data_IF_756739440815
#
_entry.id   IF_756739440815
#
_cell.length_a   1.000
_cell.length_b   1.000
_cell.length_c   1.000
_cell.angle_alpha   90.00
_cell.angle_beta   90.00
_cell.angle_gamma   90.00
#
_symmetry.space_group_name_H-M   'P 1'
#
loop_
_entity.id
_entity.type
_entity.pdbx_description
1 polymer ?
#
# COMPACT_ATOMS: atom_id res chain seq x y z
N UNK A 1 6.21 -2.72 -1.64
CA UNK A 1 5.98 -2.33 -3.20
C UNK A 1 6.96 -1.16 -2.91
N UNK A 2 7.25 -1.08 -4.14
CA UNK A 2 8.77 -0.09 -4.61
C UNK A 2 8.30 1.77 -5.05
N UNK A 3 7.19 2.11 -4.25
CA UNK A 3 6.28 3.24 -4.13
C UNK A 3 7.17 4.57 -4.08
N UNK A 4 7.89 5.23 -4.64
CA UNK A 4 7.97 6.79 -4.20
C UNK A 4 7.27 7.67 -4.71
N UNK A 5 6.36 8.41 -3.71
CA UNK A 5 5.59 9.64 -4.03
C UNK A 5 6.26 10.77 -3.81
N UNK A 6 6.97 10.81 -2.59
CA UNK A 6 7.60 11.85 -2.00
C UNK A 6 8.92 12.53 -2.90
N UNK A 7 9.54 12.18 -3.31
CA UNK A 7 11.01 12.78 -3.91
C UNK A 7 9.96 13.35 -5.07
N UNK A 8 9.69 12.24 -6.38
CA UNK A 8 9.03 13.18 -7.15
C UNK A 8 7.94 14.16 -6.79
N UNK A 9 7.26 14.39 -5.86
CA UNK A 9 6.35 15.58 -5.62
C UNK A 9 6.66 16.80 -5.30
N UNK A 10 7.89 16.67 -4.50
CA UNK A 10 9.03 17.40 -3.94
C UNK A 10 9.62 18.30 -5.35
N UNK A 11 10.05 17.65 -5.78
CA UNK A 11 10.38 17.60 -7.22
C UNK A 11 9.48 18.69 -8.58
N UNK A 12 8.27 17.85 -8.70
CA UNK A 12 7.15 18.46 -9.21
C UNK A 12 6.65 19.82 -8.32
N UNK A 13 6.37 20.00 -7.46
CA UNK A 13 6.78 21.09 -6.68
C UNK A 13 7.77 22.10 -6.80
N UNK A 14 8.65 21.88 -7.32
CA UNK A 14 9.87 22.99 -7.67
C UNK A 14 10.50 23.11 -6.43
N UNK A 15 10.39 22.30 -5.44
CA UNK A 15 11.20 22.78 -4.00
C UNK A 15 10.06 23.79 -3.44
N UNK A 16 8.67 24.19 -3.27
CA UNK A 16 7.94 24.76 -2.62
C UNK A 16 7.33 23.75 -1.67
N UNK A 17 7.55 22.84 -1.68
CA UNK A 17 7.20 21.55 -1.37
C UNK A 17 8.74 20.95 -0.69
N UNK A 18 8.57 20.13 0.94
CA UNK A 18 9.73 19.66 1.33
C UNK A 18 9.09 17.59 1.38
N UNK A 19 10.02 17.11 2.06
CA UNK A 19 9.41 15.85 1.93
C UNK A 19 8.33 15.81 3.05
N UNK A 20 8.79 16.66 4.21
CA UNK A 20 7.80 16.45 5.35
C UNK A 20 6.14 16.97 5.09
N UNK A 21 6.09 18.26 4.15
CA UNK A 21 5.25 18.78 3.30
C UNK A 21 4.47 17.72 1.99
N UNK A 22 4.85 16.85 1.71
CA UNK A 22 4.81 15.79 0.52
C UNK A 22 4.46 14.61 1.22
N UNK A 23 4.32 13.94 2.81
CA UNK A 23 4.14 13.45 3.29
C UNK A 23 2.88 13.21 3.57
N UNK A 24 2.59 15.23 4.20
CA UNK A 24 1.76 15.49 4.75
C UNK A 24 -0.06 15.67 3.70
N UNK A 25 0.77 16.17 2.55
CA UNK A 25 -0.29 16.16 1.17
C UNK A 25 -0.72 14.65 1.07
N UNK A 26 0.06 13.58 1.06
CA UNK A 26 -0.93 12.00 1.37
C UNK A 26 -1.00 11.40 1.88
N UNK A 27 -1.23 12.20 3.24
CA UNK A 27 -2.02 12.07 4.68
C UNK A 27 -3.91 12.36 4.27
N UNK A 28 -3.10 14.14 4.55
CA UNK A 28 -4.66 15.17 4.25
C UNK A 28 -5.12 15.68 3.51
N UNK A 29 -4.70 15.28 2.03
CA UNK A 29 -5.36 15.76 0.86
C UNK A 29 -6.55 15.19 0.82
N UNK A 30 -7.77 16.21 0.74
CA UNK A 30 -9.15 15.74 0.51
C UNK A 30 -8.89 14.75 -0.65
N UNK A 31 -8.58 15.39 -1.81
CA UNK A 31 -8.45 14.40 -3.38
C UNK A 31 -8.03 12.89 -3.24
N UNK A 32 -6.64 12.68 -2.16
CA UNK A 32 -5.83 11.28 -1.84
C UNK A 32 -7.05 10.93 -1.26
N UNK A 33 -7.44 11.32 -0.49
CA UNK A 33 -8.18 10.17 0.49
C UNK A 33 -9.66 9.60 -0.46
N UNK A 34 -10.21 10.81 -1.44
CA UNK A 34 -11.20 10.58 -2.08
C UNK A 34 -10.89 9.19 -3.27
N UNK A 35 -9.28 9.63 -3.79
CA UNK A 35 -9.26 8.50 -4.80
C UNK A 35 -8.90 7.53 -4.34
N UNK A 36 -8.14 7.28 -3.50
CA UNK A 36 -7.20 5.77 -2.46
C UNK A 36 -9.42 5.51 -1.77
N UNK A 37 -10.30 5.98 -1.67
CA UNK A 37 -11.38 5.15 -1.64
C UNK A 37 -12.60 4.94 -2.78
N UNK A 38 -11.80 5.23 -3.54
CA UNK A 38 -12.69 4.83 -5.13
C UNK A 38 -13.82 5.95 -4.96
N UNK A 39 -14.27 6.92 -4.45
CA UNK A 39 -14.66 7.56 -4.59
C UNK A 39 -14.82 9.18 -4.82
N UNK A 40 -13.67 8.91 -6.13
CA UNK A 40 -13.32 9.64 -7.41
C UNK A 40 -12.63 9.11 -8.61
N UNK A 41 -12.97 9.37 -9.83
CA UNK A 41 -11.75 8.71 -10.76
C UNK A 41 -10.67 9.75 -10.47
N UNK A 42 -9.43 9.22 -11.60
CA UNK A 42 -8.00 9.62 -11.90
C UNK A 42 -8.15 11.02 -12.10
N UNK A 43 -9.54 11.56 -13.59
CA UNK A 43 -9.15 12.86 -13.67
C UNK A 43 -9.28 13.99 -12.77
N UNK A 44 -10.34 13.61 -12.01
CA UNK A 44 -10.58 14.22 -10.49
C UNK A 44 -10.22 14.91 -9.73
N UNK A 45 -9.54 13.38 -9.02
CA UNK A 45 -8.19 13.13 -8.32
C UNK A 45 -6.93 14.26 -8.59
N UNK A 46 -6.68 14.24 -9.86
CA UNK A 46 -5.49 15.13 -10.64
C UNK A 46 -5.90 16.53 -10.69
N UNK A 47 -6.75 16.73 -11.10
CA UNK A 47 -8.00 18.01 -10.75
C UNK A 47 -8.01 18.66 -9.55
N UNK A 48 -7.70 17.55 -8.92
CA UNK A 48 -7.73 18.27 -7.34
C UNK A 48 -6.57 18.68 -6.53
N UNK A 49 -5.57 18.12 -6.96
CA UNK A 49 -4.12 17.61 -6.75
C UNK A 49 -3.26 18.58 -7.25
N UNK A 50 -3.80 18.97 -8.62
CA UNK A 50 -2.77 20.24 -9.34
C UNK A 50 -3.46 21.26 -8.44
N UNK A 51 -4.59 21.47 -8.02
CA UNK A 51 -5.26 22.62 -7.46
C UNK A 51 -4.87 22.84 -6.28
N UNK A 52 -4.86 21.98 -5.05
CA UNK A 52 -4.52 21.88 -3.80
C UNK A 52 -2.62 22.38 -3.62
N UNK A 53 -2.05 21.83 -4.44
CA UNK A 53 -0.76 21.96 -4.66
C UNK A 53 -0.33 22.95 -5.67
N UNK A 54 -1.05 23.48 -6.11
CA UNK A 54 -0.52 24.71 -6.74
C UNK A 54 0.17 24.26 -7.91
N UNK A 55 -0.38 23.67 -8.99
CA UNK A 55 1.19 23.63 -10.15
C UNK A 55 0.99 24.02 -11.01
N UNK A 56 1.41 24.44 -11.44
CA UNK A 56 1.63 24.40 -13.33
C UNK A 56 1.58 23.67 -14.53
N UNK A 57 0.64 22.54 -14.09
CA UNK A 57 0.35 21.63 -14.66
C UNK A 57 -1.10 21.22 -14.84
N UNK A 58 -1.03 20.30 -16.13
CA UNK A 58 -2.43 20.31 -16.78
C UNK A 58 -3.12 18.87 -15.81
N UNK A 59 -4.08 18.25 -15.60
CA UNK A 59 -4.57 17.22 -14.56
C UNK A 59 -3.81 15.90 -15.38
N UNK A 60 -4.18 15.73 -16.85
CA UNK A 60 -3.07 14.94 -17.74
C UNK A 60 -1.60 14.93 -17.68
N UNK A 61 -1.09 15.40 -17.41
CA UNK A 61 0.54 16.06 -17.24
C UNK A 61 0.54 15.35 -15.75
N UNK A 62 -0.44 15.35 -14.60
CA UNK A 62 0.10 15.37 -13.35
C UNK A 62 0.03 13.57 -13.23
N UNK A 63 -1.22 13.13 -13.94
CA UNK A 63 -1.45 11.15 -13.99
C UNK A 63 -0.38 11.06 -14.63
N UNK A 64 0.32 11.19 -15.95
CA UNK A 64 1.20 10.90 -16.59
C UNK A 64 2.63 10.89 -15.69
N UNK A 65 3.07 11.71 -14.87
CA UNK A 65 3.95 11.83 -13.33
C UNK A 65 3.43 11.09 -12.79
N UNK A 66 2.76 10.67 -12.01
CA UNK A 66 2.10 10.02 -10.47
C UNK A 66 2.42 8.59 -11.21
N UNK A 67 1.91 8.27 -12.28
CA UNK A 67 2.05 6.76 -13.06
C UNK A 67 3.02 6.07 -12.88
N UNK A 68 4.19 7.15 -13.09
CA UNK A 68 5.53 6.68 -12.91
C UNK A 68 6.44 6.61 -11.54
N UNK A 69 5.50 6.51 -10.40
CA UNK A 69 5.92 6.96 -9.20
C UNK A 69 6.09 5.50 -8.46
N UNK A 70 5.00 4.41 -9.33
CA UNK A 70 5.03 2.97 -8.80
C UNK A 70 6.17 2.48 -9.57
N UNK A 71 7.00 1.62 -9.20
CA UNK A 71 8.21 0.59 -9.38
C UNK A 71 7.89 -0.28 -9.37
N UNK A 72 6.99 -1.20 -8.72
CA UNK A 72 6.19 -2.25 -9.15
C UNK A 72 6.57 -2.76 -7.51
N UNK A 73 7.35 -4.29 -7.77
CA UNK A 73 7.83 -4.92 -6.48
C UNK A 73 9.17 -5.38 -6.29
N UNK A 74 9.41 -4.97 -4.87
CA UNK A 74 10.90 -4.19 -4.29
C UNK A 74 11.84 -5.73 -4.76
N UNK A 75 12.76 -5.75 -4.96
CA UNK A 75 13.79 -7.11 -4.90
C UNK A 75 13.67 -8.28 -4.71
N UNK A 76 13.26 -9.33 -4.66
CA UNK A 76 13.37 -10.44 -3.79
C UNK A 76 11.80 -10.43 -3.24
N UNK A 77 10.66 -9.62 -3.38
CA UNK A 77 9.74 -9.22 -3.03
C UNK A 77 8.49 -10.74 -3.18
N UNK A 78 8.45 -11.00 -4.68
CA UNK A 78 8.00 -12.13 -4.95
C UNK A 78 8.56 -13.38 -4.48
N UNK A 79 9.79 -13.60 -4.29
CA UNK A 79 9.89 -14.53 -4.01
C UNK A 79 10.20 -14.98 -2.54
N UNK A 80 10.26 -14.17 -1.59
CA UNK A 80 9.41 -13.71 -0.61
C UNK A 80 7.94 -14.27 -0.39
N UNK A 81 7.12 -13.88 -0.67
CA UNK A 81 5.72 -14.22 -0.57
C UNK A 81 5.37 -15.37 -1.08
N UNK A 82 6.29 -15.92 -2.50
CA UNK A 82 6.03 -17.31 -2.94
C UNK A 82 6.67 -18.52 -1.70
N UNK A 83 7.65 -18.28 -1.03
CA UNK A 83 8.29 -18.93 0.14
C UNK A 83 7.23 -19.00 1.03
N UNK A 84 6.23 -17.71 1.59
CA UNK A 84 5.72 -18.15 2.39
C UNK A 84 4.71 -18.65 2.02
N UNK A 85 3.98 -18.64 1.20
CA UNK A 85 2.93 -18.83 0.12
C UNK A 85 2.73 -20.57 0.19
N UNK A 86 3.45 -21.24 0.32
CA UNK A 86 3.21 -22.66 0.55
C UNK A 86 4.00 -23.17 1.94
N UNK A 87 3.52 -22.34 3.24
CA UNK A 87 3.15 -22.82 4.36
C UNK A 87 2.02 -21.98 5.04
N UNK A 88 1.60 -21.26 4.22
CA UNK A 88 0.42 -20.77 5.16
C UNK A 88 -0.32 -19.64 3.62
N UNK A 89 -1.33 -18.99 4.05
CA UNK A 89 -2.47 -18.37 3.17
C UNK A 89 -1.57 -16.93 3.36
N UNK A 90 -1.63 -16.50 2.26
CA UNK A 90 -1.38 -14.88 2.12
C UNK A 90 -2.05 -14.49 1.37
N UNK A 91 -2.68 -12.79 2.11
CA UNK A 91 -3.50 -12.37 1.19
C UNK A 91 -2.80 -10.54 1.16
N UNK A 92 -3.11 -9.70 0.83
CA UNK A 92 -2.78 -8.38 0.72
C UNK A 92 -3.77 -7.50 0.98
N UNK A 93 -3.50 -6.01 1.74
CA UNK A 93 -4.17 -5.25 2.26
C UNK A 93 -3.42 -3.66 1.92
N UNK A 94 -4.09 -2.83 0.76
CA UNK A 94 -3.13 -2.48 0.17
C UNK A 94 -3.98 -0.80 0.04
N UNK A 95 -3.42 0.21 0.95
CA UNK A 95 -3.81 1.76 0.43
C UNK A 95 -3.79 2.04 -1.23
N UNK A 96 -4.29 2.26 -2.04
CA UNK A 96 -4.02 2.06 -3.64
C UNK A 96 -4.75 2.50 -4.02
N UNK A 97 -5.01 2.79 -5.56
CA UNK A 97 -6.01 3.60 -6.33
C UNK A 97 -6.04 2.63 -7.96
N UNK A 98 -7.04 3.22 -8.54
CA UNK A 98 -7.10 2.52 -9.68
C UNK A 98 -5.66 2.91 -11.28
N UNK A 99 -4.91 3.51 -11.22
CA UNK A 99 -3.76 3.64 -11.60
C UNK A 99 -2.70 3.03 -11.49
N UNK A 100 -2.51 2.48 -10.09
CA UNK A 100 -1.74 1.55 -10.20
C UNK A 100 -1.79 0.30 -9.77
N UNK A 101 -3.27 0.14 -9.19
CA UNK A 101 -3.59 -1.81 -8.53
C UNK A 101 -3.58 -2.68 -9.97
N UNK A 102 -4.27 -2.13 -10.85
CA UNK A 102 -3.61 -2.95 -12.23
C UNK A 102 -2.23 -3.48 -12.37
N UNK A 103 -1.42 -2.54 -12.38
CA UNK A 103 0.14 -3.21 -12.32
C UNK A 103 0.60 -4.05 -11.61
N UNK A 104 -0.19 -3.89 -10.33
CA UNK A 104 0.44 -4.79 -9.45
C UNK A 104 -0.12 -6.21 -9.35
N UNK A 105 -1.61 -5.94 -9.74
CA UNK A 105 -2.28 -6.88 -9.41
C UNK A 105 -2.12 -8.30 -11.19
N UNK A 106 -1.78 -7.37 -11.97
CA UNK A 106 -0.99 -8.21 -13.30
C UNK A 106 -0.29 -8.26 -13.05
N UNK A 107 1.04 -8.26 -12.50
CA UNK A 107 2.33 -8.57 -12.43
C UNK A 107 2.22 -10.50 -12.82
N UNK A 108 3.15 -10.93 -13.57
CA UNK A 108 3.03 -12.18 -13.79
C UNK A 108 3.71 -12.89 -12.57
N UNK A 109 4.44 -12.78 -11.78
CA UNK A 109 4.96 -13.00 -11.01
C UNK A 109 4.06 -13.78 -9.57
N UNK A 110 2.92 -13.16 -9.12
CA UNK A 110 2.22 -13.28 -8.30
C UNK A 110 0.78 -13.84 -8.44
N UNK A 111 0.64 -14.21 -9.61
CA UNK A 111 -0.54 -14.89 -10.20
C UNK A 111 -0.91 -16.04 -9.40
N UNK A 112 -2.20 -15.89 -8.11
CA UNK A 112 -1.93 -17.43 -7.32
C UNK A 112 -1.27 -17.25 -5.95
N UNK A 113 -0.71 -16.51 -6.06
CA UNK A 113 0.30 -16.17 -4.57
C UNK A 113 -0.38 -15.70 -3.42
N UNK A 114 -1.67 -14.92 -4.15
CA UNK A 114 -2.54 -14.63 -2.43
C UNK A 114 -3.68 -15.43 -2.64
N UNK A 115 -4.42 -15.57 -1.55
CA UNK A 115 -5.94 -15.92 -1.38
C UNK A 115 -6.74 -15.16 -1.50
N UNK A 116 -6.38 -13.58 -1.39
CA UNK A 116 -7.10 -12.51 -0.84
C UNK A 116 -6.20 -11.33 -1.67
N UNK A 117 -6.72 -10.32 -2.74
CA UNK A 117 -5.92 -8.92 -2.73
C UNK A 117 -7.35 -7.84 -2.53
N UNK A 118 -7.20 -7.40 -1.51
CA UNK A 118 -7.96 -5.88 -1.20
C UNK A 118 -7.27 -4.71 -1.29
N UNK A 119 -7.60 -4.04 -2.32
CA UNK A 119 -7.65 -2.57 -2.64
C UNK A 119 -8.23 -1.46 -1.91
N UNK A 120 -7.97 -1.09 -1.39
CA UNK A 120 -8.39 0.65 -0.85
C UNK A 120 -10.11 1.28 -1.47
N UNK A 121 -9.30 1.42 -3.25
CA UNK A 121 -9.99 1.74 -3.77
C UNK A 121 -11.71 1.41 -4.27
N UNK A 122 -11.10 -0.12 -4.46
CA UNK A 122 -12.35 -1.03 -4.38
C UNK A 122 -13.27 -1.91 -3.24
N UNK A 123 -12.59 -1.79 -2.20
CA UNK A 123 -13.89 -1.84 -0.96
C UNK A 123 -13.96 -0.96 -0.23
N UNK A 124 -13.32 0.70 -0.83
CA UNK A 124 -14.04 1.59 -0.25
C UNK A 124 -13.51 2.09 1.10
N UNK A 125 -12.30 1.08 1.63
CA UNK A 125 -12.25 1.55 3.21
C UNK A 125 -10.23 1.60 2.96
N UNK A 126 -9.91 2.20 3.81
CA UNK A 126 -7.99 2.96 4.10
C UNK A 126 -7.45 2.29 5.15
N UNK A 127 -6.40 1.71 5.40
CA UNK A 127 -5.83 1.34 6.63
C UNK A 127 -5.51 3.35 6.61
N UNK A 128 -5.50 3.44 8.01
CA UNK A 128 -5.58 2.75 9.21
C UNK A 128 -6.91 2.26 9.94
N UNK A 129 -8.05 2.94 9.11
CA UNK A 129 -9.24 3.05 9.24
C UNK A 129 -9.65 1.49 10.14
N UNK A 130 -10.34 0.92 11.14
CA UNK A 130 -10.37 -0.57 11.61
C UNK A 130 -11.33 -0.82 10.63
N UNK A 131 -12.15 -0.41 9.82
CA UNK A 131 -13.24 -1.16 8.73
C UNK A 131 -12.24 -1.96 7.64
N UNK A 132 -11.50 -1.19 7.45
CA UNK A 132 -10.18 -1.72 6.15
C UNK A 132 -9.91 -3.67 6.79
N UNK A 133 -9.48 -3.10 8.11
CA UNK A 133 -8.95 -4.68 8.88
C UNK A 133 -10.06 -5.45 8.67
N UNK A 134 -11.16 -5.05 9.15
CA UNK A 134 -12.28 -6.12 9.75
C UNK A 134 -13.18 -6.54 8.37
N UNK A 135 -12.65 -5.68 7.25
CA UNK A 135 -13.19 -6.25 6.22
C UNK A 135 -12.25 -7.31 5.79
N UNK A 136 -11.40 -7.50 5.53
CA UNK A 136 -10.08 -8.06 5.27
C UNK A 136 -10.33 -9.67 5.92
N UNK A 137 -10.65 -9.32 7.44
CA UNK A 137 -10.92 -10.56 8.41
C UNK A 137 -12.33 -11.48 8.25
N UNK A 138 -12.91 -10.96 7.62
CA UNK A 138 -14.73 -11.09 7.63
C UNK A 138 -14.53 -11.73 6.13
N UNK A 139 -13.99 -11.50 5.24
CA UNK A 139 -14.14 -12.11 3.92
C UNK A 139 -12.90 -13.14 3.59
N UNK A 140 -11.45 -13.23 4.76
CA UNK A 140 -10.73 -14.49 5.17
C UNK A 140 -11.36 -15.24 6.19
N UNK A 141 -12.25 -14.96 6.59
CA UNK A 141 -12.81 -15.74 7.81
C UNK A 141 -11.97 -16.36 8.81
N UNK A 142 -11.16 -15.20 8.98
CA UNK A 142 -10.40 -15.65 10.23
C UNK A 142 -10.46 -14.83 11.73
N UNK A 143 -9.63 -15.19 12.55
CA UNK A 143 -9.27 -14.47 13.69
C UNK A 143 -8.67 -13.44 14.08
N UNK A 144 -8.66 -12.37 14.45
CA UNK A 144 -7.31 -11.44 14.37
C UNK A 144 -5.92 -11.77 15.11
N UNK A 145 -6.31 -12.56 15.66
CA UNK A 145 -4.99 -13.25 16.60
C UNK A 145 -4.34 -14.34 15.87
N UNK A 146 -5.05 -15.00 14.56
CA UNK A 146 -4.60 -15.98 13.64
C UNK A 146 -3.60 -15.64 12.51
N UNK A 147 -3.99 -13.68 12.33
CA UNK A 147 -3.10 -12.76 11.05
C UNK A 147 -1.88 -12.18 11.68
N UNK A 148 -0.64 -12.15 11.22
CA UNK A 148 0.49 -11.53 11.10
C UNK A 148 0.63 -10.80 10.25
N UNK A 149 0.06 -9.59 10.45
CA UNK A 149 0.34 -7.82 9.63
C UNK A 149 1.45 -7.56 9.69
N UNK A 150 2.21 -6.82 8.08
CA UNK A 150 3.50 -6.76 7.95
C UNK A 150 3.13 -5.40 7.25
N UNK A 151 3.80 -4.09 7.54
CA UNK A 151 2.86 -2.90 6.95
C UNK A 151 4.64 -2.09 7.43
N UNK A 152 4.84 -0.92 6.67
CA UNK A 152 6.01 -0.28 6.87
C UNK A 152 5.45 1.22 7.84
N UNK A 153 4.12 1.44 7.40
CA UNK A 153 3.69 3.13 8.39
C UNK A 153 2.91 2.18 9.73
N UNK A 154 3.82 2.86 10.66
CA UNK A 154 3.51 2.62 12.16
C UNK A 154 2.04 3.09 12.60
N UNK A 155 1.75 3.86 11.89
CA UNK A 155 0.09 3.48 12.63
C UNK A 155 -1.21 2.92 12.18
N UNK A 156 -0.39 2.09 10.60
CA UNK A 156 -1.57 0.57 10.37
C UNK A 156 -1.19 -0.22 10.85
N UNK A 157 0.07 -0.17 11.78
CA UNK A 157 0.44 -1.45 12.60
C UNK A 157 -0.13 -1.17 14.09
N UNK A 158 0.11 -0.05 14.43
CA UNK A 158 -0.81 0.36 15.52
C UNK A 158 -2.54 -0.36 15.31
N UNK A 159 -3.00 0.39 14.60
CA UNK A 159 -4.42 0.13 14.27
C UNK A 159 -4.81 -1.31 14.22
N UNK A 160 -3.93 -1.87 13.63
CA UNK A 160 -3.85 -3.29 13.55
C UNK A 160 -3.63 -4.16 15.16
N UNK A 161 -2.53 -3.69 15.50
CA UNK A 161 -2.66 -4.31 16.99
C UNK A 161 -3.65 -3.91 17.99
N UNK A 162 -4.30 -2.96 17.91
CA UNK A 162 -5.64 -2.37 18.61
C UNK A 162 -6.76 -3.48 18.39
N UNK A 163 -6.77 -4.03 16.88
CA UNK A 163 -8.04 -5.23 16.70
C UNK A 163 -7.32 -6.82 17.04
N UNK A 164 -5.82 -6.18 17.70
CA UNK A 164 -5.76 -8.00 18.25
C UNK A 164 -4.71 -8.61 17.15
N UNK A 165 -4.51 -8.06 15.91
CA UNK A 165 -3.79 -8.93 14.96
C UNK A 165 -1.98 -8.61 15.54
N UNK A 166 -1.26 -10.12 15.17
CA UNK A 166 -0.17 -9.64 15.72
C UNK A 166 0.71 -8.76 14.03
N UNK A 167 1.15 -7.72 14.57
CA UNK A 167 1.44 -6.91 13.28
C UNK A 167 3.19 -6.20 14.04
N UNK A 168 3.99 -5.97 12.68
CA UNK A 168 4.85 -5.61 12.75
C UNK A 168 5.38 -4.57 11.68
N UNK A 169 6.39 -3.41 12.25
CA UNK A 169 6.48 -2.51 11.23
C UNK A 169 7.77 -3.37 10.41
N UNK A 170 7.41 -3.44 8.69
CA UNK A 170 8.64 -4.23 7.95
C UNK A 170 9.10 -3.10 6.72
N UNK A 171 10.20 -2.55 7.18
CA UNK A 171 10.58 -2.15 5.49
C UNK A 171 11.33 -2.78 4.83
N UNK A 172 11.09 -3.82 3.80
CA UNK A 172 11.74 -3.83 2.91
C UNK A 172 11.93 -5.51 2.76
N UNK A 173 12.40 -6.06 1.97
CA UNK A 173 12.53 -7.25 2.30
C UNK A 173 13.19 -8.01 3.13
N UNK A 174 14.12 -7.52 3.36
CA UNK A 174 14.95 -8.11 4.67
C UNK A 174 14.47 -8.60 6.18
N UNK A 175 13.91 -7.19 6.03
CA UNK A 175 12.85 -7.02 7.48
C UNK A 175 11.70 -7.70 7.62
N UNK A 176 10.85 -7.88 6.55
CA UNK A 176 9.62 -9.14 6.51
C UNK A 176 10.23 -9.99 6.49
N UNK A 177 11.73 -10.78 5.98
CA UNK A 177 11.91 -12.03 6.05
C UNK A 177 12.01 -12.30 7.20
N UNK A 178 13.24 -11.59 8.39
CA UNK A 178 13.34 -11.43 9.60
C UNK A 178 11.96 -11.72 10.41
N UNK A 179 10.97 -10.60 10.12
CA UNK A 179 9.89 -10.73 11.06
C UNK A 179 9.01 -12.22 11.36
N UNK A 180 8.85 -12.93 9.51
CA UNK A 180 8.45 -14.36 9.30
C UNK A 180 9.29 -15.55 9.95
N UNK A 181 11.08 -14.96 10.42
CA UNK A 181 11.47 -15.70 10.52
C UNK A 181 11.05 -15.92 11.96
N UNK A 182 10.68 -14.75 12.98
CA UNK A 182 10.65 -14.91 14.29
C UNK A 182 9.29 -15.39 15.07
N UNK A 183 8.44 -15.01 13.61
CA UNK A 183 7.36 -15.77 13.83
C UNK A 183 7.10 -17.37 13.37
N UNK A 184 7.84 -17.97 13.03
CA UNK A 184 8.16 -19.33 12.64
C UNK A 184 7.45 -19.57 11.11
N UNK A 185 7.30 -18.59 10.57
CA UNK A 185 6.26 -18.73 9.38
C UNK A 185 7.42 -19.08 8.25
N UNK A 186 8.57 -18.96 8.33
CA UNK A 186 10.01 -19.76 7.49
C UNK A 186 11.29 -20.31 8.29
N UNK A 187 11.35 -21.37 7.45
CA UNK A 187 11.96 -22.38 7.86
C UNK A 187 13.57 -21.99 8.53
N UNK A 188 14.32 -21.82 8.98
CA UNK A 188 16.06 -21.39 9.06
C UNK A 188 16.54 -22.04 7.62
N UNK A 189 16.61 -21.43 6.51
CA UNK A 189 17.38 -22.16 5.59
C UNK A 189 18.40 -22.97 5.86
N UNK A 190 18.23 -24.49 5.63
CA UNK A 190 19.54 -25.66 5.53
C UNK A 190 20.03 -25.39 3.96
#
# INVERSE_FOLDING_TARGET
MDWDGIDPLVRLCGGRLDREGARRFWLESPSVRRFERGMCGSAEFAAGAVRELGLDLTPEAFVQAFLSWDRGFLPGAIDLIREVAERCSVACLSNNNELHWGKLRDEPGIQGLFARMYSSHEIGRVKPDPEAFEHALADLGVQPEEVLFLDDNPECVRAAQLLRLRARIVRGVTEARQALLVERLLGDGR
#
